data_IF_531323730024
#
_entry.id   IF_531323730024
#
_cell.length_a   1.000
_cell.length_b   1.000
_cell.length_c   1.000
_cell.angle_alpha   90.00
_cell.angle_beta   90.00
_cell.angle_gamma   90.00
#
_symmetry.space_group_name_H-M   'P 1'
#
loop_
_entity.id
_entity.type
_entity.pdbx_description
1 polymer ?
#
# COMPACT_ATOMS: atom_id res chain seq x y z
N UNK A 1 16.80 23.39 23.81
CA UNK A 1 16.62 24.32 22.83
C UNK A 1 15.42 24.05 21.77
N UNK A 2 14.98 24.76 21.56
CA UNK A 2 13.55 24.61 20.71
C UNK A 2 13.71 24.72 19.29
N UNK A 3 12.76 24.02 18.76
CA UNK A 3 12.53 24.51 16.91
C UNK A 3 11.44 23.57 16.40
N UNK A 4 10.75 22.93 16.71
CA UNK A 4 9.11 23.32 15.79
C UNK A 4 9.38 24.01 14.32
N UNK A 5 8.78 23.30 13.41
CA UNK A 5 7.75 23.29 13.09
C UNK A 5 7.61 22.32 11.80
N UNK A 6 6.50 21.22 11.83
CA UNK A 6 5.70 21.26 10.10
C UNK A 6 4.60 20.15 10.84
N UNK A 7 3.26 20.73 11.10
CA UNK A 7 2.14 19.95 11.12
C UNK A 7 1.48 19.75 9.28
N UNK A 8 1.43 18.59 9.10
CA UNK A 8 0.62 18.49 7.67
C UNK A 8 -0.88 17.97 8.18
N UNK A 9 -1.62 18.34 8.34
CA UNK A 9 -2.96 18.41 8.29
C UNK A 9 -4.14 17.77 7.24
N UNK A 10 -3.75 16.54 7.70
CA UNK A 10 -4.92 15.99 6.37
C UNK A 10 -5.84 16.57 6.39
N UNK A 11 -6.45 17.45 5.09
CA UNK A 11 -7.67 18.07 4.91
C UNK A 11 -7.96 16.74 4.01
N UNK A 12 -8.84 15.67 4.79
CA UNK A 12 -10.36 14.96 4.15
C UNK A 12 -10.83 15.61 3.94
N UNK A 13 -11.50 16.05 2.81
CA UNK A 13 -12.78 16.78 2.08
C UNK A 13 -14.10 16.62 3.39
N UNK A 14 -14.13 17.30 4.07
CA UNK A 14 -15.69 18.09 4.57
C UNK A 14 -16.47 17.89 3.18
N UNK A 15 -16.89 17.65 2.92
CA UNK A 15 -18.00 17.12 1.78
C UNK A 15 -19.18 18.24 2.40
N UNK A 16 -19.31 19.85 2.61
CA UNK A 16 -19.97 20.34 3.11
C UNK A 16 -21.35 20.40 1.90
N UNK A 17 -22.41 19.83 2.64
CA UNK A 17 -23.88 19.47 2.04
C UNK A 17 -24.45 21.04 2.03
N UNK A 18 -23.93 21.96 1.02
CA UNK A 18 -24.19 23.06 0.12
C UNK A 18 -25.92 22.94 0.38
N UNK A 19 -26.41 22.36 1.43
CA UNK A 19 -28.06 22.40 1.24
C UNK A 19 -28.60 23.68 1.00
N UNK A 20 -28.66 24.22 -0.77
CA UNK A 20 -29.49 26.05 -0.36
C UNK A 20 -30.45 25.97 0.26
N UNK A 21 -30.43 26.60 1.47
CA UNK A 21 -31.46 27.57 2.04
C UNK A 21 -32.25 28.50 1.21
N UNK A 22 -33.12 27.64 0.45
CA UNK A 22 -34.13 28.17 0.19
C UNK A 22 -35.24 29.44 0.90
N UNK A 23 -34.99 30.65 1.05
CA UNK A 23 -35.89 31.45 1.28
C UNK A 23 -37.01 31.41 0.92
N UNK A 24 -38.33 30.85 1.60
CA UNK A 24 -39.75 30.58 1.11
C UNK A 24 -40.04 31.95 1.55
N UNK A 25 -39.89 32.96 0.66
CA UNK A 25 -40.92 34.18 0.99
C UNK A 25 -41.73 33.51 0.18
N UNK A 26 -42.83 32.90 0.86
CA UNK A 26 -44.29 32.58 0.01
C UNK A 26 -44.47 34.32 -0.10
N UNK A 27 -44.34 34.24 -1.50
CA UNK A 27 -45.60 35.17 -1.88
C UNK A 27 -46.88 33.77 -2.25
N UNK A 28 -47.45 34.33 -1.23
CA UNK A 28 -49.56 33.77 -1.01
C UNK A 28 -49.92 34.69 -1.80
N UNK A 29 -49.87 34.94 -3.27
CA UNK A 29 -51.22 35.45 -3.41
C UNK A 29 -52.87 35.51 -2.67
N UNK A 30 -53.05 36.56 -2.06
CA UNK A 30 -53.87 36.81 -1.12
C UNK A 30 -55.46 36.05 -1.87
N UNK A 31 -55.26 35.11 -2.41
CA UNK A 31 -56.28 33.97 -2.93
C UNK A 31 -56.04 32.95 -2.60
N UNK A 32 -54.95 32.54 -2.02
CA UNK A 32 -55.00 31.71 -1.44
C UNK A 32 -55.07 31.38 0.41
N UNK A 33 -55.19 32.09 0.73
CA UNK A 33 -55.36 32.53 2.93
C UNK A 33 -56.60 32.51 2.39
N UNK A 34 -57.80 32.60 1.70
CA UNK A 34 -59.07 32.27 1.09
C UNK A 34 -59.82 31.08 0.97
N UNK A 35 -58.91 30.11 1.27
CA UNK A 35 -58.91 28.71 1.14
C UNK A 35 -58.98 27.84 2.38
N UNK A 36 -58.18 28.10 2.78
CA UNK A 36 -57.69 27.51 3.99
C UNK A 36 -58.84 27.82 5.61
N UNK A 37 -59.57 28.50 5.08
CA UNK A 37 -61.05 28.69 5.93
C UNK A 37 -62.66 28.05 5.82
N UNK A 38 -62.50 26.97 5.52
CA UNK A 38 -63.76 26.50 5.44
C UNK A 38 -63.46 25.02 5.67
N UNK A 39 -62.72 24.11 6.37
CA UNK A 39 -62.86 22.91 7.20
C UNK A 39 -63.47 23.28 8.74
N UNK A 40 -63.92 23.77 9.32
CA UNK A 40 -63.89 23.74 10.92
C UNK A 40 -65.48 24.24 10.98
N UNK A 41 -66.55 24.54 11.59
CA UNK A 41 -67.77 24.01 12.34
C UNK A 41 -68.57 22.70 11.35
N UNK A 42 -69.28 21.45 12.12
CA UNK A 42 -70.10 20.90 12.20
C UNK A 42 -70.39 20.84 13.86
N UNK A 43 -70.91 21.57 14.34
CA UNK A 43 -71.86 21.70 15.36
C UNK A 43 -73.24 21.39 15.35
N UNK A 44 -74.15 20.79 15.45
CA UNK A 44 -75.97 20.48 15.19
C UNK A 44 -76.64 21.08 15.44
N UNK A 45 -76.61 22.39 14.49
CA UNK A 45 -77.97 22.99 14.55
C UNK A 45 -78.69 23.03 12.98
N UNK A 46 -79.74 22.76 13.66
CA UNK A 46 -81.19 22.67 12.45
C UNK A 46 -80.96 24.24 11.58
N UNK A 47 -80.58 24.47 10.27
CA UNK A 47 -81.81 25.33 9.59
C UNK A 47 -80.97 25.78 7.73
N UNK A 48 -80.67 24.46 7.22
CA UNK A 48 -80.89 25.31 5.83
C UNK A 48 -80.52 23.27 5.01
N UNK A 49 -81.39 22.63 5.30
CA UNK A 49 -81.46 21.81 4.26
C UNK A 49 -82.89 21.46 3.59
N UNK A 50 -81.71 21.68 2.10
CA UNK A 50 -82.73 21.94 0.96
C UNK A 50 -82.85 20.17 1.46
N UNK A 51 -84.60 20.14 1.00
CA UNK A 51 -85.33 18.74 1.33
C UNK A 51 -85.00 17.91 0.57
N UNK A 52 -84.53 17.92 -0.76
CA UNK A 52 -84.12 16.71 -1.16
C UNK A 52 -82.87 16.05 -0.92
N UNK A 53 -82.11 16.60 -0.48
CA UNK A 53 -80.74 16.02 0.20
C UNK A 53 -80.66 15.34 1.62
N UNK A 54 -81.63 14.71 1.96
CA UNK A 54 -81.83 13.45 3.25
C UNK A 54 -81.30 12.57 3.18
N UNK A 55 -80.47 12.37 4.25
CA UNK A 55 -79.52 10.94 3.98
C UNK A 55 -80.82 9.76 4.18
N UNK A 56 -80.61 8.33 3.51
CA UNK A 56 -80.92 7.57 3.06
C UNK A 56 -80.55 6.35 4.13
N UNK A 57 -81.52 5.91 4.67
CA UNK A 57 -80.35 3.96 5.28
C UNK A 57 -80.54 3.30 4.26
N UNK A 58 -79.49 2.50 4.25
CA UNK A 58 -79.86 1.24 2.85
C UNK A 58 -78.88 -0.02 4.23
N UNK A 59 -79.46 -0.99 4.57
CA UNK A 59 -78.91 -2.14 5.61
C UNK A 59 -77.67 -2.37 5.63
N UNK A 60 -76.82 -1.53 6.30
CA UNK A 60 -75.42 -1.39 7.16
C UNK A 60 -74.69 -0.12 6.43
N UNK A 61 -75.07 0.78 5.74
CA UNK A 61 -74.77 2.11 5.72
C UNK A 61 -76.26 2.89 5.17
N UNK A 62 -75.62 4.29 5.30
CA UNK A 62 -76.51 5.86 4.56
C UNK A 62 -76.10 6.42 3.19
N UNK A 63 -76.78 6.45 2.66
CA UNK A 63 -77.17 7.22 1.09
C UNK A 63 -77.05 8.36 1.51
N UNK A 64 -76.24 9.25 1.20
CA UNK A 64 -76.49 10.87 1.51
C UNK A 64 -76.19 11.30 -0.21
N UNK A 65 -77.39 11.79 -0.84
CA UNK A 65 -77.36 12.39 -2.11
C UNK A 65 -76.86 13.42 -2.29
N UNK A 66 -75.89 13.65 -3.40
CA UNK A 66 -75.33 14.91 -3.75
C UNK A 66 -76.01 16.56 -3.94
N UNK A 67 -75.57 17.06 -2.94
CA UNK A 67 -75.77 18.44 -2.93
C UNK A 67 -75.59 19.45 -4.38
N UNK A 68 -77.17 18.61 -5.12
CA UNK A 68 -77.00 19.90 -6.25
C UNK A 68 -76.44 21.23 -6.42
N UNK A 69 -76.44 21.91 -5.50
CA UNK A 69 -75.96 23.89 -5.95
C UNK A 69 -74.44 23.35 -5.78
N UNK A 70 -74.04 22.65 -4.42
CA UNK A 70 -72.76 22.41 -4.45
C UNK A 70 -71.62 21.78 -5.57
N UNK A 71 -72.51 20.90 -5.86
CA UNK A 71 -71.89 19.86 -7.60
C UNK A 71 -72.00 21.07 -8.75
N UNK A 72 -73.14 21.75 -8.84
CA UNK A 72 -73.08 22.52 -9.51
C UNK A 72 -71.91 23.43 -9.08
N UNK A 73 -72.25 24.13 -8.78
CA UNK A 73 -70.95 25.43 -8.29
C UNK A 73 -69.42 25.06 -8.29
N UNK A 74 -69.23 23.54 -8.08
CA UNK A 74 -67.65 22.86 -8.08
C UNK A 74 -67.92 22.52 -9.93
N UNK A 75 -68.88 21.96 -10.08
CA UNK A 75 -68.17 22.06 -11.83
C UNK A 75 -68.37 23.25 -12.86
N UNK A 76 -68.90 24.36 -12.30
CA UNK A 76 -68.91 25.87 -12.84
C UNK A 76 -67.90 26.17 -12.53
N UNK A 77 -67.04 26.34 -11.30
CA UNK A 77 -65.62 26.36 -11.24
C UNK A 77 -64.92 25.93 -11.84
N UNK A 78 -64.88 24.59 -11.70
CA UNK A 78 -64.14 23.87 -12.84
C UNK A 78 -64.05 24.18 -14.19
N UNK A 79 -64.99 23.88 -14.78
CA UNK A 79 -65.01 25.13 -16.26
C UNK A 79 -64.28 26.01 -16.01
N UNK A 80 -64.80 27.05 -15.28
CA UNK A 80 -63.80 28.28 -15.74
C UNK A 80 -62.41 28.25 -15.04
N UNK A 81 -62.00 27.51 -14.38
CA UNK A 81 -60.55 27.53 -13.93
C UNK A 81 -60.09 26.76 -15.18
N UNK A 82 -60.44 25.69 -16.19
CA UNK A 82 -60.14 25.22 -17.25
C UNK A 82 -59.73 26.31 -18.41
N UNK A 83 -60.82 27.13 -18.62
CA UNK A 83 -60.62 28.00 -19.81
C UNK A 83 -59.92 29.38 -19.28
N UNK A 84 -59.51 29.52 -18.09
CA UNK A 84 -58.93 30.66 -17.66
C UNK A 84 -56.95 30.34 -17.93
N UNK A 85 -57.25 28.78 -17.19
CA UNK A 85 -55.54 27.99 -17.75
C UNK A 85 -55.32 27.87 -19.24
N UNK A 86 -56.51 27.33 -19.86
CA UNK A 86 -56.20 27.37 -21.39
C UNK A 86 -55.99 28.80 -22.08
N UNK A 87 -56.66 29.99 -21.64
CA UNK A 87 -56.45 31.15 -22.09
C UNK A 87 -54.63 32.06 -21.73
N UNK A 88 -54.42 31.67 -20.28
CA UNK A 88 -53.24 31.60 -19.74
C UNK A 88 -52.39 30.60 -20.74
N UNK A 89 -52.44 29.57 -21.13
CA UNK A 89 -51.32 28.94 -21.72
C UNK A 89 -51.03 29.31 -23.22
N UNK A 90 -52.12 30.12 -23.80
CA UNK A 90 -52.19 30.60 -25.29
C UNK A 90 -51.67 31.60 -25.21
N UNK A 91 -52.06 32.36 -24.39
CA UNK A 91 -51.45 34.08 -23.97
C UNK A 91 -49.62 34.01 -23.62
N UNK A 92 -49.41 32.80 -22.54
CA UNK A 92 -48.20 32.86 -22.58
C UNK A 92 -47.34 31.83 -23.22
N UNK A 93 -47.65 31.09 -24.12
CA UNK A 93 -47.22 30.26 -25.38
C UNK A 93 -46.38 30.94 -25.82
N UNK A 94 -44.60 30.56 -25.26
CA UNK A 94 -43.48 31.27 -26.28
C UNK A 94 -44.21 31.11 -28.16
N UNK A 95 -43.86 31.97 -28.91
CA UNK A 95 -43.61 32.27 -30.25
C UNK A 95 -42.69 30.99 -30.76
N UNK A 96 -43.15 30.89 -31.99
CA UNK A 96 -41.81 29.96 -33.17
C UNK A 96 -40.79 30.81 -32.85
N UNK A 97 -40.00 30.00 -32.32
CA UNK A 97 -38.09 30.80 -32.15
C UNK A 97 -37.68 30.50 -33.77
N UNK A 98 -37.60 31.35 -34.15
CA UNK A 98 -36.62 30.82 -35.40
C UNK A 98 -35.21 30.86 -35.85
N UNK A 99 -34.66 30.69 -34.55
CA UNK A 99 -33.27 30.31 -34.16
C UNK A 99 -32.61 29.07 -34.43
N UNK A 100 -31.54 29.14 -35.04
CA UNK A 100 -30.66 28.10 -35.46
C UNK A 100 -30.43 27.63 -34.02
N UNK A 101 -30.76 25.91 -33.63
CA UNK A 101 -30.19 25.85 -31.26
C UNK A 101 -29.01 26.57 -31.74
N UNK A 102 -28.58 26.79 -31.26
CA UNK A 102 -26.82 27.06 -30.64
C UNK A 102 -26.33 26.32 -29.77
N UNK A 103 -25.20 25.49 -30.61
CA UNK A 103 -24.71 24.32 -29.65
C UNK A 103 -23.72 25.48 -28.17
N UNK A 104 -24.60 25.26 -27.08
CA UNK A 104 -24.09 25.48 -26.03
C UNK A 104 -23.17 24.54 -25.36
N UNK A 105 -21.82 23.92 -25.53
CA UNK A 105 -20.94 23.27 -25.01
C UNK A 105 -20.41 22.51 -25.96
N UNK A 106 -19.41 21.81 -25.77
CA UNK A 106 -18.39 21.04 -26.64
C UNK A 106 -17.74 21.08 -27.40
N UNK A 107 -16.50 22.20 -27.19
CA UNK A 107 -15.87 22.84 -28.11
C UNK A 107 -14.96 21.79 -28.98
N UNK A 108 -14.93 20.36 -28.17
CA UNK A 108 -13.94 19.36 -28.41
C UNK A 108 -14.67 17.95 -28.91
N UNK A 109 -14.64 17.30 -29.80
CA UNK A 109 -15.15 16.38 -30.46
C UNK A 109 -15.34 15.05 -29.19
N UNK A 110 -15.85 14.47 -28.95
CA UNK A 110 -15.96 13.01 -28.18
C UNK A 110 -14.70 12.35 -28.76
N UNK A 111 -14.23 12.01 -29.71
CA UNK A 111 -13.30 11.09 -30.26
C UNK A 111 -11.82 12.09 -30.07
N UNK A 112 -11.89 12.92 -29.88
CA UNK A 112 -10.66 14.13 -29.28
C UNK A 112 -10.29 13.86 -27.89
N UNK A 113 -11.84 13.74 -27.40
CA UNK A 113 -11.34 13.96 -25.60
C UNK A 113 -10.93 12.36 -25.13
N UNK A 114 -11.21 11.26 -26.17
CA UNK A 114 -10.58 9.86 -25.82
C UNK A 114 -9.71 9.69 -26.34
N UNK A 115 -9.21 10.63 -27.36
CA UNK A 115 -7.99 10.23 -27.69
C UNK A 115 -7.28 10.86 -26.73
N UNK A 116 -7.48 11.85 -26.29
CA UNK A 116 -6.39 12.18 -25.15
C UNK A 116 -5.99 11.64 -23.61
N UNK A 117 -7.66 11.73 -23.84
CA UNK A 117 -7.31 10.80 -22.55
C UNK A 117 -6.54 9.13 -22.92
N UNK A 118 -6.65 8.71 -23.71
CA UNK A 118 -6.14 7.40 -24.00
C UNK A 118 -4.40 7.88 -24.01
N UNK A 119 -3.60 9.02 -24.46
CA UNK A 119 -2.58 9.56 -24.76
C UNK A 119 -2.16 9.68 -23.29
N UNK A 120 -2.87 10.71 -22.68
CA UNK A 120 -2.24 10.63 -21.22
C UNK A 120 -2.44 9.41 -20.45
N UNK A 121 -3.18 8.48 -19.96
CA UNK A 121 -2.80 7.15 -20.17
C UNK A 121 -1.53 6.44 -20.18
N UNK A 122 -1.54 6.65 -20.89
CA UNK A 122 0.12 5.61 -21.84
C UNK A 122 1.27 6.58 -21.24
N UNK A 123 1.01 7.79 -21.43
CA UNK A 123 2.19 8.48 -20.85
C UNK A 123 2.54 8.94 -19.36
N UNK A 124 1.16 8.42 -19.30
CA UNK A 124 1.51 8.84 -17.26
C UNK A 124 1.94 7.31 -16.78
N UNK A 125 1.57 6.15 -17.40
CA UNK A 125 2.20 4.66 -17.20
C UNK A 125 3.67 4.93 -17.36
N UNK A 126 4.22 5.28 -18.73
CA UNK A 126 5.14 5.39 -19.02
C UNK A 126 6.29 6.45 -17.45
N UNK A 127 5.73 7.24 -17.35
CA UNK A 127 6.87 8.35 -16.70
C UNK A 127 6.50 7.28 -15.08
N UNK A 128 5.58 6.64 -14.67
CA UNK A 128 5.85 6.07 -13.44
C UNK A 128 6.64 4.72 -13.78
N UNK A 129 6.97 4.14 -15.05
CA UNK A 129 7.63 3.75 -14.84
C UNK A 129 9.04 3.85 -14.74
N UNK A 130 10.12 4.68 -15.77
CA UNK A 130 10.81 5.35 -15.39
C UNK A 130 11.04 5.70 -14.23
N UNK A 131 10.42 6.75 -13.38
CA UNK A 131 10.70 7.25 -12.16
C UNK A 131 10.87 5.75 -11.27
N UNK A 132 10.38 4.39 -11.25
CA UNK A 132 10.23 3.95 -10.32
C UNK A 132 11.80 2.78 -10.67
N UNK A 133 12.00 3.01 -12.09
CA UNK A 133 13.31 2.35 -12.84
C UNK A 133 14.43 2.95 -12.42
N UNK A 134 14.58 4.55 -12.34
CA UNK A 134 15.46 5.44 -11.65
C UNK A 134 15.54 5.25 -10.08
N UNK A 135 14.84 5.02 -9.74
CA UNK A 135 14.81 5.19 -8.19
C UNK A 135 15.77 3.68 -7.69
N UNK A 136 15.08 2.27 -7.75
CA UNK A 136 15.48 1.11 -8.04
C UNK A 136 17.35 1.10 -8.52
N UNK A 137 17.56 1.68 -9.75
CA UNK A 137 19.11 1.94 -9.80
C UNK A 137 19.43 2.63 -8.96
N UNK A 138 19.04 3.85 -8.70
CA UNK A 138 20.35 4.37 -7.69
C UNK A 138 20.04 3.29 -6.59
N UNK A 139 19.18 3.06 -5.62
CA UNK A 139 18.78 1.93 -4.35
C UNK A 139 20.18 0.93 -4.63
N UNK A 140 20.09 -0.22 -5.93
CA UNK A 140 21.13 -1.11 -5.55
C UNK A 140 22.16 -0.11 -6.14
N UNK A 141 23.00 0.43 -6.79
CA UNK A 141 23.94 1.34 -6.98
C UNK A 141 24.22 1.57 -5.39
N UNK A 142 23.82 2.13 -4.07
CA UNK A 142 23.66 2.51 -2.96
C UNK A 142 24.39 1.29 -2.08
N UNK A 143 23.30 0.25 -2.58
CA UNK A 143 23.70 -1.31 -1.81
C UNK A 143 24.88 -2.23 -2.53
N UNK A 144 25.09 -1.88 -3.76
CA UNK A 144 26.79 -2.01 -4.92
C UNK A 144 27.65 -1.70 -4.00
N UNK A 145 27.81 -0.59 -3.58
CA UNK A 145 28.78 0.47 -2.99
C UNK A 145 29.04 0.18 -1.38
N UNK A 146 27.92 0.18 -0.45
CA UNK A 146 28.25 -0.65 0.96
C UNK A 146 28.76 -1.81 0.25
N UNK A 147 28.14 -2.79 -0.37
CA UNK A 147 28.90 -4.13 -0.56
C UNK A 147 30.48 -4.13 -0.67
N UNK A 148 31.30 -3.27 -1.90
CA UNK A 148 32.23 -3.07 -2.22
C UNK A 148 33.26 -2.16 -1.23
N UNK A 149 32.78 -1.25 -0.23
CA UNK A 149 33.14 -0.91 0.93
C UNK A 149 33.29 -2.22 2.21
N UNK A 150 32.11 -2.62 1.75
CA UNK A 150 32.42 -3.80 3.05
C UNK A 150 33.29 -5.29 2.75
N UNK A 151 33.42 -5.59 1.22
CA UNK A 151 34.07 -6.26 0.95
C UNK A 151 35.78 -6.00 1.16
N UNK A 152 35.65 -4.76 1.10
CA UNK A 152 37.27 -4.43 0.67
C UNK A 152 37.84 -4.00 2.40
N UNK A 153 36.69 -3.96 3.52
CA UNK A 153 37.55 -3.96 4.68
C UNK A 153 37.45 -5.15 5.10
N UNK A 154 36.77 -6.43 4.93
CA UNK A 154 37.11 -7.42 4.74
C UNK A 154 38.41 -8.09 4.35
N UNK A 155 38.83 -7.67 3.15
CA UNK A 155 40.24 -8.00 2.63
C UNK A 155 41.01 -7.43 3.14
N UNK A 156 41.14 -6.02 3.67
CA UNK A 156 42.11 -5.40 4.14
C UNK A 156 42.57 -6.35 5.88
N UNK A 157 41.15 -6.42 6.58
CA UNK A 157 41.22 -7.05 7.71
C UNK A 157 41.91 -8.85 7.54
N UNK A 158 41.83 -9.38 6.51
CA UNK A 158 42.59 -10.42 5.78
C UNK A 158 44.17 -10.62 5.81
N UNK A 159 44.60 -9.19 5.10
CA UNK A 159 45.71 -9.23 4.73
C UNK A 159 46.63 -8.59 5.87
N UNK A 160 46.22 -7.87 7.14
CA UNK A 160 46.14 -7.16 8.08
C UNK A 160 46.76 -8.52 8.95
N UNK A 161 45.69 -9.71 9.03
CA UNK A 161 45.84 -10.80 9.77
C UNK A 161 47.13 -11.82 9.38
N UNK A 162 47.13 -11.93 8.06
CA UNK A 162 47.84 -12.94 7.32
C UNK A 162 49.36 -12.10 7.83
N UNK A 163 49.58 -10.85 7.63
CA UNK A 163 51.04 -10.54 8.02
C UNK A 163 51.22 -10.41 9.57
N UNK A 164 50.17 -10.16 10.39
CA UNK A 164 50.58 -10.28 11.68
C UNK A 164 50.74 -12.13 11.96
N UNK A 165 50.71 -12.47 11.38
CA UNK A 165 50.54 -14.48 11.49
C UNK A 165 51.70 -14.78 11.00
N UNK A 166 52.48 -14.08 9.85
CA UNK A 166 53.69 -14.58 9.58
C UNK A 166 55.10 -13.98 10.51
N UNK A 167 54.37 -12.76 10.77
CA UNK A 167 55.71 -12.14 12.16
C UNK A 167 55.25 -12.79 13.28
N UNK A 168 54.26 -13.55 13.63
CA UNK A 168 54.17 -14.54 14.69
C UNK A 168 55.16 -15.87 14.79
N UNK A 169 55.39 -16.35 13.39
CA UNK A 169 55.42 -17.33 13.10
C UNK A 169 57.09 -17.14 12.54
N UNK A 170 57.53 -16.27 12.38
CA UNK A 170 59.52 -15.78 12.28
C UNK A 170 59.65 -15.66 13.47
N UNK A 171 58.72 -15.24 14.46
CA UNK A 171 59.08 -14.88 15.90
C UNK A 171 59.41 -16.33 16.42
N UNK A 172 58.28 -17.36 16.67
CA UNK A 172 58.67 -18.42 16.47
C UNK A 172 59.41 -19.70 16.10
N UNK A 173 60.25 -19.23 14.80
CA UNK A 173 60.96 -20.20 14.41
C UNK A 173 62.53 -19.41 14.72
N UNK A 174 62.51 -18.35 15.06
CA UNK A 174 64.00 -17.77 15.67
C UNK A 174 63.98 -18.45 16.78
N UNK A 175 62.90 -18.20 18.20
CA UNK A 175 63.03 -18.83 18.61
C UNK A 175 63.21 -20.40 18.89
N UNK A 176 62.71 -21.17 18.11
CA UNK A 176 63.30 -22.62 17.61
C UNK A 176 64.48 -22.84 17.00
N UNK A 177 65.01 -21.96 16.49
CA UNK A 177 66.54 -21.72 15.78
C UNK A 177 67.21 -21.63 17.16
N UNK A 178 67.06 -20.56 18.01
CA UNK A 178 67.47 -20.33 18.87
C UNK A 178 67.97 -21.29 20.30
N UNK A 179 66.77 -22.05 20.80
CA UNK A 179 67.07 -23.48 21.16
C UNK A 179 67.43 -24.71 20.53
N UNK A 180 67.42 -24.77 19.54
CA UNK A 180 67.98 -25.66 18.67
C UNK A 180 69.64 -25.04 18.83
N UNK A 181 70.12 -24.14 18.28
CA UNK A 181 71.92 -23.82 18.93
C UNK A 181 71.65 -23.77 19.88
N UNK A 182 71.28 -23.48 21.11
CA UNK A 182 71.62 -23.85 22.41
C UNK A 182 71.80 -25.27 22.85
N UNK A 183 70.73 -26.24 23.15
CA UNK A 183 71.10 -27.43 22.69
C UNK A 183 72.02 -28.14 22.19
N UNK A 184 72.56 -27.59 21.46
CA UNK A 184 73.51 -28.26 20.08
C UNK A 184 75.55 -27.56 20.84
N UNK A 185 74.94 -26.36 21.41
CA UNK A 185 76.10 -26.18 21.69
C UNK A 185 76.33 -26.68 23.48
N UNK A 186 75.08 -27.56 24.07
CA UNK A 186 75.13 -27.41 25.53
C UNK A 186 75.69 -29.31 25.32
N UNK A 187 75.49 -30.30 24.04
CA UNK A 187 75.25 -31.46 23.93
C UNK A 187 77.23 -31.17 23.62
N UNK A 188 77.64 -30.10 22.64
CA UNK A 188 79.29 -30.68 22.28
C UNK A 188 79.79 -29.71 23.46
N UNK A 189 79.51 -28.97 24.69
CA UNK A 189 80.22 -28.92 25.92
C UNK A 189 80.07 -30.31 26.54
N UNK A 190 78.76 -30.81 26.45
CA UNK A 190 78.86 -32.29 27.38
C UNK A 190 79.99 -33.23 27.00
N UNK A 191 80.30 -33.33 25.20
CA UNK A 191 81.13 -34.33 24.74
C UNK A 191 82.34 -33.36 25.16
N UNK A 192 82.88 -32.64 25.02
CA UNK A 192 84.21 -31.66 25.65
C UNK A 192 84.48 -32.25 26.28
N UNK A 193 83.58 -31.97 27.84
CA UNK A 193 83.49 -32.24 29.23
C UNK A 193 84.01 -33.86 29.88
N UNK A 194 83.13 -34.45 29.24
CA UNK A 194 83.51 -36.23 28.84
C UNK A 194 84.36 -36.86 28.39
N UNK A 195 84.89 -35.60 27.29
CA UNK A 195 86.42 -36.22 27.00
C UNK A 195 87.28 -36.03 27.28
N UNK A 196 87.88 -34.55 28.04
CA UNK A 196 88.50 -34.55 28.94
C UNK A 196 88.70 -35.23 30.33
N UNK A 197 87.37 -35.72 30.75
CA UNK A 197 87.37 -36.69 31.94
C UNK A 197 87.44 -38.34 31.88
N UNK A 198 87.62 -38.35 30.40
CA UNK A 198 87.75 -39.94 30.06
C UNK A 198 88.82 -40.47 28.91
N UNK A 199 90.18 -40.73 29.35
CA UNK A 199 90.86 -41.51 28.57
C UNK A 199 90.77 -42.84 28.42
N UNK A 200 90.18 -43.57 27.14
CA UNK A 200 90.10 -44.67 26.78
C UNK A 200 88.68 -45.27 26.45
N UNK A 201 88.76 -45.84 25.49
CA UNK A 201 87.76 -47.41 24.73
C UNK A 201 86.13 -47.13 24.75
N UNK A 202 86.16 -47.40 22.94
CA UNK A 202 85.78 -48.43 22.61
C UNK A 202 84.19 -48.73 22.24
N UNK A 203 83.88 -48.56 21.06
CA UNK A 203 82.51 -49.47 20.41
C UNK A 203 81.26 -49.42 20.96
N UNK A 204 80.57 -49.47 19.93
CA UNK A 204 79.34 -50.04 19.42
C UNK A 204 78.06 -49.81 20.55
N UNK A 205 76.99 -49.35 19.69
CA UNK A 205 75.76 -50.00 19.28
C UNK A 205 74.83 -48.19 18.75
N UNK A 206 74.00 -49.21 17.43
CA UNK A 206 73.32 -48.06 16.95
C UNK A 206 72.27 -48.63 17.16
N UNK A 207 70.94 -48.65 18.11
CA UNK A 207 69.95 -49.53 17.57
C UNK A 207 68.83 -48.49 16.90
N UNK A 208 68.47 -49.54 15.74
CA UNK A 208 67.84 -48.90 14.75
C UNK A 208 66.39 -49.19 15.65
N UNK A 209 65.80 -47.88 15.70
CA UNK A 209 64.25 -47.72 16.32
C UNK A 209 63.37 -47.47 15.16
N UNK A 210 62.71 -48.58 15.24
CA UNK A 210 61.30 -49.22 14.33
C UNK A 210 60.31 -47.59 14.62
N UNK A 211 60.17 -47.46 13.08
CA UNK A 211 59.32 -46.45 12.27
C UNK A 211 58.95 -46.41 10.77
N UNK A 212 59.75 -47.24 10.54
CA UNK A 212 59.80 -47.66 8.64
C UNK A 212 58.37 -49.17 8.81
N UNK A 213 57.48 -49.10 8.76
CA UNK A 213 56.62 -49.28 8.26
C UNK A 213 54.88 -49.34 8.60
N UNK A 214 54.31 -47.59 7.84
CA UNK A 214 52.84 -47.89 7.55
C UNK A 214 53.06 -47.02 6.25
N UNK A 215 53.88 -47.59 4.88
CA UNK A 215 53.52 -47.17 3.18
C UNK A 215 52.14 -48.13 3.05
N UNK A 216 51.29 -47.79 2.70
CA UNK A 216 50.52 -48.40 1.48
C UNK A 216 49.18 -48.29 2.29
N UNK A 217 47.92 -47.56 2.09
CA UNK A 217 46.59 -47.17 1.94
C UNK A 217 46.74 -45.87 0.92
N UNK A 218 45.94 -45.90 -0.04
CA UNK A 218 45.90 -45.24 -1.19
C UNK A 218 45.62 -43.66 -1.09
N UNK A 219 46.32 -42.80 -1.61
CA UNK A 219 45.60 -41.52 -2.17
C UNK A 219 44.75 -41.40 -3.49
N UNK A 220 43.64 -41.72 -3.13
CA UNK A 220 42.27 -41.34 -3.88
C UNK A 220 41.39 -40.80 -3.15
N UNK A 221 42.10 -39.15 -3.89
CA UNK A 221 41.38 -37.82 -3.59
C UNK A 221 42.01 -36.93 -4.76
N UNK A 222 40.73 -37.35 -5.59
CA UNK A 222 40.63 -36.31 -6.80
C UNK A 222 40.05 -35.40 -6.49
N UNK A 223 40.27 -34.15 -6.49
CA UNK A 223 39.36 -33.34 -6.76
C UNK A 223 38.98 -33.00 -8.14
N UNK A 224 37.73 -33.55 -8.25
CA UNK A 224 36.98 -33.42 -9.23
C UNK A 224 36.12 -32.17 -9.33
N UNK A 225 36.85 -30.94 -10.19
CA UNK A 225 36.25 -30.06 -10.27
C UNK A 225 34.87 -30.71 -11.42
N UNK A 226 33.60 -30.58 -10.63
CA UNK A 226 32.51 -30.29 -11.24
C UNK A 226 31.86 -29.18 -11.81
N UNK A 227 32.29 -28.56 -12.70
CA UNK A 227 32.06 -27.16 -13.63
C UNK A 227 30.62 -28.19 -14.67
N UNK A 228 29.28 -28.21 -13.37
CA UNK A 228 27.92 -28.41 -14.00
C UNK A 228 27.43 -27.22 -14.47
N UNK A 229 27.60 -27.08 -16.04
CA UNK A 229 26.94 -26.73 -16.41
C UNK A 229 25.11 -27.06 -16.81
N UNK A 230 24.18 -27.17 -16.51
CA UNK A 230 23.03 -27.62 -16.60
C UNK A 230 21.72 -26.52 -16.96
N UNK A 231 22.62 -25.88 -18.04
CA UNK A 231 20.55 -25.58 -19.04
C UNK A 231 19.07 -26.77 -18.57
N UNK A 232 18.45 -26.35 -18.35
CA UNK A 232 17.05 -27.09 -19.02
C UNK A 232 16.41 -27.38 -17.89
N UNK A 233 15.44 -26.11 -17.58
CA UNK A 233 13.85 -26.94 -17.09
C UNK A 233 12.91 -27.46 -16.57
N UNK A 234 12.14 -26.75 -16.20
CA UNK A 234 10.86 -27.65 -15.60
C UNK A 234 10.87 -27.48 -14.33
N UNK A 235 9.55 -27.25 -13.83
CA UNK A 235 8.10 -26.61 -13.32
C UNK A 235 7.47 -26.86 -11.85
N UNK A 236 6.92 -26.35 -11.22
CA UNK A 236 5.74 -26.23 -10.15
C UNK A 236 6.52 -26.52 -8.55
N UNK A 237 5.71 -25.50 -8.32
CA UNK A 237 5.04 -26.44 -6.80
C UNK A 237 5.61 -25.16 -5.78
N UNK A 238 4.25 -24.26 -5.43
CA UNK A 238 3.33 -24.13 -4.02
C UNK A 238 4.26 -23.18 -2.85
N UNK A 239 3.46 -22.08 -3.08
CA UNK A 239 4.43 -21.36 -1.47
C UNK A 239 4.28 -21.61 -0.11
N UNK A 240 5.60 -21.10 0.53
CA UNK A 240 5.91 -21.62 1.79
C UNK A 240 5.48 -20.43 2.82
N UNK A 241 4.06 -21.04 3.75
CA UNK A 241 3.34 -20.21 4.56
C UNK A 241 4.78 -20.20 5.41
N UNK A 242 5.15 -18.63 5.70
CA UNK A 242 5.30 -18.40 7.30
C UNK A 242 4.17 -18.09 8.50
N UNK A 243 4.19 -19.02 9.51
CA UNK A 243 3.59 -18.57 10.24
C UNK A 243 4.66 -17.33 11.36
N UNK A 244 3.63 -16.51 11.60
CA UNK A 244 4.02 -15.36 12.31
C UNK A 244 3.82 -16.26 13.94
N UNK A 245 5.07 -15.73 14.88
CA UNK A 245 5.32 -16.16 16.00
C UNK A 245 5.75 -14.61 16.52
N UNK A 246 4.37 -14.25 17.48
CA UNK A 246 4.34 -13.03 17.91
C UNK A 246 5.21 -12.77 19.38
N UNK A 247 6.39 -12.70 19.69
CA UNK A 247 7.17 -12.17 20.85
C UNK A 247 6.25 -11.23 21.53
N UNK A 248 5.38 -10.96 22.92
CA UNK A 248 5.26 -10.01 23.61
C UNK A 248 6.52 -10.04 24.56
N UNK A 249 6.95 -8.63 25.20
CA UNK A 249 8.04 -8.74 26.37
C UNK A 249 7.29 -8.52 27.40
N UNK A 250 7.64 -8.89 28.27
CA UNK A 250 7.16 -9.30 29.84
C UNK A 250 7.69 -8.02 30.46
N UNK A 251 6.54 -7.44 31.13
CA UNK A 251 6.80 -6.08 32.19
C UNK A 251 7.20 -6.68 33.83
N UNK A 252 8.25 -6.02 33.69
CA UNK A 252 8.83 -6.53 35.13
C UNK A 252 8.62 -5.05 35.93
N UNK A 253 7.82 -4.34 37.02
CA UNK A 253 8.07 -3.75 38.13
C UNK A 253 7.27 -4.93 39.15
#
# INVERSE_FOLDING_TARGET
>A
MNRSTHLQRNSRGSRAYRGNERNQTSNMTDSELMNEKYCENNSPDVSTANPHNQPTRADGYTKIPPNESKRSKLQRNAQKEEEELRRWKEENRPGPIQLAPERLGGAVSLAEVRQRQQVELRQSKLRKTLRKEEMDQKKRQAEEEENEKKKALQREKATKLEMRKKQEDEQRQKLYQDDKQMKTEEFLQRIERSSSSVSMAASSSIPASSWQTVLSRELSLTWHTGLQHRVGLLQSSVPFNYLLISLTPDIAD
#
